data_IF_157324313732
#
_entry.id   IF_157324313732
#
_cell.length_a   1.000
_cell.length_b   1.000
_cell.length_c   1.000
_cell.angle_alpha   90.00
_cell.angle_beta   90.00
_cell.angle_gamma   90.00
#
_symmetry.space_group_name_H-M   'P 1'
#
loop_
_entity.id
_entity.type
_entity.pdbx_description
1 polymer ?
#
# COMPACT_ATOMS: atom_id res chain seq x y z
N UNK A 1 30.03 14.39 8.35
CA UNK A 1 29.65 13.68 9.28
C UNK A 1 28.29 13.61 9.93
N UNK A 2 27.07 13.75 9.49
CA UNK A 2 26.18 14.03 10.47
C UNK A 2 25.39 12.93 10.66
N UNK A 3 24.30 13.24 10.89
CA UNK A 3 23.57 12.05 11.42
C UNK A 3 22.61 11.72 10.48
N UNK A 4 22.37 10.58 9.73
CA UNK A 4 21.39 10.14 8.86
C UNK A 4 20.33 9.22 9.44
N UNK A 5 19.13 9.03 8.92
CA UNK A 5 18.18 8.35 9.41
C UNK A 5 18.19 7.15 8.27
N UNK A 6 18.12 6.32 8.75
CA UNK A 6 18.07 4.57 8.07
C UNK A 6 16.54 4.07 7.83
N UNK A 7 16.19 4.61 7.10
CA UNK A 7 14.73 4.19 6.41
C UNK A 7 14.69 3.09 6.55
N UNK A 8 13.85 2.48 6.68
CA UNK A 8 13.54 1.18 5.93
C UNK A 8 12.21 1.30 4.69
N UNK A 9 12.65 0.21 4.00
CA UNK A 9 12.10 0.53 2.78
C UNK A 9 11.38 -1.08 1.98
N UNK A 10 10.03 -1.15 1.63
CA UNK A 10 9.35 -1.95 0.94
C UNK A 10 9.49 -1.82 -0.70
N UNK A 11 9.78 -3.05 -1.26
CA UNK A 11 9.59 -3.17 -2.74
C UNK A 11 8.83 -3.98 -3.13
N UNK A 12 7.41 -3.21 -3.69
CA UNK A 12 6.57 -3.71 -3.96
C UNK A 12 6.58 -3.87 -5.59
N UNK A 13 6.36 -5.34 -6.25
CA UNK A 13 6.17 -5.56 -7.64
C UNK A 13 5.17 -6.04 -8.27
N UNK A 14 4.89 -4.90 -9.49
CA UNK A 14 3.43 -5.27 -10.07
C UNK A 14 4.03 -4.91 -11.57
N UNK A 15 3.96 -5.89 -12.32
CA UNK A 15 4.18 -6.24 -13.95
C UNK A 15 5.68 -5.60 -13.48
N UNK A 16 5.93 -6.50 -13.18
CA UNK A 16 7.83 -6.57 -13.56
C UNK A 16 8.59 -5.19 -12.82
N UNK A 17 7.68 -4.17 -12.61
CA UNK A 17 8.13 -2.45 -12.18
C UNK A 17 8.19 -2.86 -10.52
N UNK A 18 9.10 -2.48 -10.45
CA UNK A 18 9.76 -2.72 -8.75
C UNK A 18 9.23 -0.97 -8.26
N UNK A 19 8.21 -1.00 -7.17
CA UNK A 19 7.85 0.17 -7.13
C UNK A 19 8.30 0.32 -5.45
N UNK A 20 9.34 1.65 -4.62
CA UNK A 20 10.23 1.57 -3.28
C UNK A 20 8.85 2.23 -2.50
N UNK A 21 8.93 1.60 -1.36
CA UNK A 21 7.69 2.40 -0.47
C UNK A 21 8.35 2.61 0.89
N UNK A 22 8.77 3.35 1.42
CA UNK A 22 9.38 4.09 2.83
C UNK A 22 8.74 4.00 3.70
N UNK A 23 8.93 3.16 4.76
CA UNK A 23 8.20 3.48 6.33
C UNK A 23 8.12 4.47 6.99
N UNK A 24 7.00 5.18 6.66
CA UNK A 24 7.36 6.57 7.35
C UNK A 24 6.12 6.62 8.16
N UNK A 25 5.69 7.93 9.10
CA UNK A 25 4.22 8.56 9.67
C UNK A 25 3.33 8.17 8.28
N UNK A 26 3.55 9.25 7.45
CA UNK A 26 2.65 9.30 6.05
C UNK A 26 2.37 7.95 5.49
N UNK A 27 3.38 6.79 5.68
CA UNK A 27 2.91 5.50 5.03
C UNK A 27 1.17 5.27 6.11
N UNK A 28 1.44 5.49 7.09
CA UNK A 28 0.76 5.08 7.94
C UNK A 28 -0.94 5.48 7.40
N UNK A 29 -0.87 7.26 7.21
CA UNK A 29 -1.96 7.53 7.09
C UNK A 29 -2.43 7.00 5.88
N UNK A 30 -1.53 6.85 4.81
CA UNK A 30 -2.28 6.50 3.62
C UNK A 30 -2.77 4.76 3.37
N UNK A 31 -1.99 3.94 4.39
CA UNK A 31 -3.05 2.73 4.34
C UNK A 31 -4.00 2.85 5.30
N UNK A 32 -4.30 3.91 5.98
CA UNK A 32 -5.54 3.97 6.83
C UNK A 32 -6.52 4.67 5.63
N UNK A 33 -6.07 5.57 4.94
CA UNK A 33 -6.85 6.39 3.82
C UNK A 33 -7.74 5.04 2.83
N UNK A 34 -6.50 4.03 2.22
CA UNK A 34 -6.80 3.17 1.77
C UNK A 34 -7.79 1.83 2.36
N UNK A 35 -8.16 1.44 3.77
CA UNK A 35 -8.94 0.92 4.26
C UNK A 35 -10.11 1.59 3.65
N UNK A 36 -10.18 3.02 4.08
CA UNK A 36 -11.47 3.69 3.83
C UNK A 36 -12.47 3.13 2.34
N UNK A 37 -10.94 3.23 1.85
CA UNK A 37 -11.44 3.33 0.39
C UNK A 37 -12.07 1.68 0.13
N UNK A 38 -11.41 0.39 1.09
CA UNK A 38 -12.41 -0.69 0.56
C UNK A 38 -13.64 -0.49 1.39
N UNK A 39 -13.71 0.12 2.53
CA UNK A 39 -14.80 0.04 3.18
C UNK A 39 -16.32 0.64 2.39
N UNK A 40 -15.57 1.69 1.36
CA UNK A 40 -16.82 2.40 1.13
C UNK A 40 -16.99 2.30 0.02
N UNK A 41 -16.62 0.71 -0.92
CA UNK A 41 -16.82 0.60 -1.82
C UNK A 41 -17.48 -0.38 -1.92
N UNK A 42 -18.94 -0.54 -2.90
CA UNK A 42 -20.08 -1.76 -3.02
C UNK A 42 -19.89 -2.09 -4.12
N UNK A 43 -19.75 -3.67 -4.30
CA UNK A 43 -19.24 -4.29 -5.52
C UNK A 43 -21.20 -3.88 -6.22
N UNK A 44 -22.38 -3.67 -6.01
CA UNK A 44 -23.25 -4.03 -6.39
C UNK A 44 -24.01 -2.67 -6.67
N UNK A 45 -23.07 -1.47 -5.84
CA UNK A 45 -24.25 -0.21 -6.10
C UNK A 45 -23.56 1.16 -7.34
N UNK A 46 -22.62 0.73 -7.71
CA UNK A 46 -22.01 1.97 -8.59
C UNK A 46 -21.08 1.08 -9.82
N UNK A 47 -22.61 0.84 -10.67
CA UNK A 47 -22.33 -0.16 -12.16
C UNK A 47 -22.00 1.23 -13.14
N UNK A 48 -22.87 1.96 -12.58
CA UNK A 48 -23.21 3.59 -13.38
C UNK A 48 -21.66 4.42 -13.29
N UNK A 49 -21.13 4.34 -12.52
CA UNK A 49 -20.06 5.26 -12.23
C UNK A 49 -18.49 4.12 -11.98
N UNK A 50 -18.52 3.49 -12.89
CA UNK A 50 -17.21 2.79 -12.97
C UNK A 50 -16.30 3.80 -13.05
N UNK A 51 -16.21 4.81 -13.81
CA UNK A 51 -14.81 5.77 -14.08
C UNK A 51 -14.43 6.29 -12.27
N UNK A 52 -15.76 6.28 -11.76
CA UNK A 52 -15.57 7.30 -10.84
C UNK A 52 -15.01 6.71 -9.73
N UNK A 53 -15.36 5.57 -9.31
CA UNK A 53 -14.53 4.58 -8.26
C UNK A 53 -13.93 4.18 -8.73
N UNK A 54 -13.17 3.90 -10.03
CA UNK A 54 -11.69 3.72 -10.86
C UNK A 54 -10.69 4.90 -10.03
N UNK A 55 -11.58 5.98 -10.56
CA UNK A 55 -10.39 7.18 -10.32
C UNK A 55 -10.03 6.83 -8.72
N UNK A 56 -10.99 6.83 -7.79
CA UNK A 56 -11.27 6.59 -6.53
C UNK A 56 -9.95 5.55 -5.75
N UNK A 57 -9.90 4.57 -6.77
CA UNK A 57 -8.73 3.41 -6.79
C UNK A 57 -7.50 3.66 -6.97
N UNK A 58 -7.77 4.47 -8.17
CA UNK A 58 -6.12 5.31 -9.11
C UNK A 58 -5.90 6.26 -7.89
N UNK A 59 -6.68 7.06 -7.32
CA UNK A 59 -5.79 7.96 -6.00
C UNK A 59 -5.24 7.64 -5.49
N UNK A 60 -6.37 6.45 -4.46
CA UNK A 60 -5.20 5.72 -3.33
C UNK A 60 -3.75 5.07 -3.99
N UNK A 61 -3.92 4.31 -4.81
CA UNK A 61 -2.87 3.87 -5.53
C UNK A 61 -1.67 4.99 -5.56
N UNK A 62 -1.91 6.07 -6.01
CA UNK A 62 -0.97 6.90 -6.76
C UNK A 62 -0.37 7.57 -4.83
N UNK A 63 -1.30 7.72 -4.25
CA UNK A 63 -0.68 8.37 -3.03
C UNK A 63 0.22 7.67 -2.04
N UNK A 64 0.27 6.27 -2.16
CA UNK A 64 1.03 5.28 -1.85
C UNK A 64 2.74 5.07 -2.31
N UNK A 65 2.53 4.47 -3.98
CA UNK A 65 3.11 4.66 -5.28
C UNK A 65 3.83 5.73 -6.03
N UNK A 66 3.26 7.02 -5.81
CA UNK A 66 3.46 7.75 -6.40
C UNK A 66 3.03 8.47 -7.93
N UNK A 67 2.97 9.55 -7.81
CA UNK A 67 1.86 10.74 -8.97
C UNK A 67 1.82 9.69 -10.29
N UNK A 68 1.04 9.29 -10.92
CA UNK A 68 1.28 8.16 -12.51
C UNK A 68 1.82 6.73 -11.81
N UNK A 69 1.82 6.19 -10.64
CA UNK A 69 1.56 4.65 -11.05
C UNK A 69 0.47 3.83 -11.56
N UNK A 70 -0.85 4.81 -10.83
CA UNK A 70 -1.98 3.82 -11.90
C UNK A 70 -2.27 4.35 -12.84
N UNK A 71 -1.84 5.27 -13.32
CA UNK A 71 -2.14 5.11 -14.77
C UNK A 71 -1.02 4.33 -16.10
N UNK A 72 0.23 3.91 -14.85
CA UNK A 72 1.11 2.89 -15.80
C UNK A 72 0.98 1.68 -15.85
N UNK A 73 0.11 1.11 -14.50
CA UNK A 73 -0.56 -0.29 -14.13
C UNK A 73 -0.98 -0.63 -14.69
N UNK A 74 -2.37 0.41 -15.19
CA UNK A 74 -3.37 0.16 -15.90
C UNK A 74 -3.36 0.48 -17.04
N UNK A 75 -1.67 0.44 -17.86
CA UNK A 75 -1.90 1.33 -19.07
C UNK A 75 -2.54 0.60 -20.09
N UNK A 76 -3.51 0.68 -21.21
CA UNK A 76 -4.35 -0.07 -22.32
C UNK A 76 -5.35 -0.84 -21.62
N UNK A 77 -5.61 -0.70 -20.72
CA UNK A 77 -6.70 -1.92 -19.64
C UNK A 77 -7.89 -1.00 -19.66
N UNK A 78 -8.97 -1.64 -19.80
CA UNK A 78 -10.65 -0.87 -19.67
C UNK A 78 -10.32 -0.82 -18.38
N UNK A 79 -11.16 0.11 -17.69
CA UNK A 79 -11.75 0.56 -16.65
C UNK A 79 -12.40 -0.66 -15.86
N UNK A 80 -11.70 -1.08 -14.77
CA UNK A 80 -12.57 -2.33 -13.87
C UNK A 80 -12.34 -1.97 -12.60
N UNK A 81 -13.01 -2.35 -11.79
CA UNK A 81 -13.16 -1.76 -10.69
C UNK A 81 -12.50 -3.12 -9.80
N UNK A 82 -12.65 -4.02 -9.95
CA UNK A 82 -12.16 -5.05 -9.26
C UNK A 82 -10.55 -5.48 -9.62
N UNK A 83 -10.16 -4.89 -10.72
CA UNK A 83 -8.77 -4.84 -11.26
C UNK A 83 -8.39 -3.76 -9.94
N UNK A 84 -8.88 -2.74 -9.99
CA UNK A 84 -8.23 -1.84 -9.50
C UNK A 84 -8.32 -1.97 -7.66
N UNK A 85 -9.50 -3.08 -7.14
CA UNK A 85 -9.13 -3.34 -5.94
C UNK A 85 -8.71 -4.01 -5.84
N UNK A 86 -8.00 -5.49 -6.55
CA UNK A 86 -6.83 -6.23 -6.57
C UNK A 86 -5.97 -5.90 -6.49
N UNK A 87 -5.50 -4.34 -7.03
CA UNK A 87 -4.16 -3.93 -6.96
C UNK A 87 -3.89 -3.18 -5.74
N UNK A 88 -5.12 -2.69 -5.10
CA UNK A 88 -4.87 -1.84 -3.86
C UNK A 88 -4.61 -2.69 -2.97
N UNK A 89 -5.35 -3.91 -3.22
CA UNK A 89 -5.23 -5.19 -2.13
C UNK A 89 -3.94 -5.47 -1.81
N UNK A 90 -3.66 -5.66 -3.24
CA UNK A 90 -2.42 -6.30 -2.74
C UNK A 90 -1.00 -5.46 -2.01
N UNK A 91 -0.87 -4.24 -2.69
CA UNK A 91 -0.50 -3.08 -1.86
C UNK A 91 -0.61 -3.27 -0.52
N UNK A 92 -1.79 -2.81 0.06
CA UNK A 92 -2.40 -2.93 0.95
C UNK A 92 -1.50 -3.89 2.32
N UNK A 93 -1.60 -5.35 1.27
CA UNK A 93 -1.33 -6.49 2.05
C UNK A 93 0.59 -6.58 2.35
N UNK A 94 0.98 -6.02 1.65
CA UNK A 94 2.37 -6.33 0.87
C UNK A 94 2.99 -5.31 2.30
N UNK A 95 2.25 -3.98 2.42
CA UNK A 95 2.53 -3.44 3.15
C UNK A 95 2.12 -3.25 4.66
N UNK A 96 1.27 -3.97 5.34
CA UNK A 96 0.86 -4.47 5.94
C UNK A 96 1.21 -5.59 6.83
N UNK A 97 1.53 -6.47 5.75
CA UNK A 97 2.73 -7.43 6.41
C UNK A 97 4.29 -6.68 6.65
N UNK A 98 4.62 -6.08 5.67
CA UNK A 98 6.38 -5.47 5.79
C UNK A 98 6.08 -4.77 7.24
N UNK A 99 4.91 -3.85 7.46
CA UNK A 99 5.13 -3.00 8.89
C UNK A 99 5.48 -3.87 10.08
N UNK A 100 4.40 -5.05 10.17
CA UNK A 100 3.91 -6.20 10.77
C UNK A 100 5.31 -6.67 11.26
N UNK A 101 6.33 -6.64 10.46
CA UNK A 101 7.64 -7.42 10.35
C UNK A 101 8.66 -6.79 10.97
N UNK A 102 8.43 -5.15 10.30
CA UNK A 102 9.37 -4.40 11.42
C UNK A 102 8.93 -4.33 12.71
N UNK A 103 7.99 -4.52 13.50
CA UNK A 103 7.19 -4.29 14.62
C UNK A 103 7.27 -5.59 15.27
N UNK A 104 7.76 -6.93 15.07
CA UNK A 104 8.15 -7.85 14.86
C UNK A 104 9.32 -7.57 15.59
N UNK A 105 10.61 -7.67 14.73
CA UNK A 105 12.12 -7.35 15.08
C UNK A 105 12.35 -6.15 16.14
N UNK A 106 11.65 -5.28 16.37
CA UNK A 106 11.52 -4.30 17.59
C UNK A 106 11.09 -4.90 18.59
N UNK A 107 10.46 -5.87 18.21
CA UNK A 107 9.76 -6.60 19.78
C UNK A 107 10.51 -7.43 20.25
N UNK A 108 11.42 -8.02 19.14
CA UNK A 108 12.29 -9.58 19.23
C UNK A 108 13.34 -8.85 20.30
N UNK A 109 14.11 -8.05 19.86
CA UNK A 109 14.89 -7.24 20.50
C UNK A 109 15.01 -7.83 21.80
N UNK A 110 14.75 -6.93 22.59
CA UNK A 110 14.84 -7.02 24.22
C UNK A 110 14.15 -8.19 24.58
N UNK A 111 13.37 -9.44 23.93
CA UNK A 111 13.13 -10.36 24.56
C UNK A 111 14.25 -11.24 24.28
N UNK A 112 15.49 -10.87 23.41
CA UNK A 112 16.29 -12.21 23.38
C UNK A 112 17.41 -11.81 24.44
N UNK A 113 17.11 -10.77 24.72
CA UNK A 113 17.98 -10.28 26.09
C UNK A 113 17.63 -10.69 27.51
N UNK A 114 16.53 -11.15 27.15
CA UNK A 114 15.43 -11.57 28.08
C UNK A 114 15.40 -13.11 28.42
N UNK A 115 16.06 -13.96 28.65
CA UNK A 115 15.71 -15.13 28.55
C UNK A 115 14.88 -15.97 29.01
N UNK A 116 14.06 -15.39 29.37
CA UNK A 116 13.52 -16.40 29.99
C UNK A 116 13.21 -16.48 30.07
N UNK A 117 13.48 -17.16 30.11
CA UNK A 117 13.13 -17.04 29.72
C UNK A 117 13.23 -17.91 29.75
#
# INVERSE_FOLDING_TARGET
>A
MGFRFNDRVCVIDINDVKYSVTFQKALVDRLNEARETFGSFKADGDKENVSEVCAVFDRAIDSILGVGSAAAIFAGRFENIMERYAVLRYIYDELTAFMKSISEEKNVQPETENPHN
#
